data_IF_642153252567
#
_entry.id   IF_642153252567
#
_cell.length_a   1.000
_cell.length_b   1.000
_cell.length_c   1.000
_cell.angle_alpha   90.00
_cell.angle_beta   90.00
_cell.angle_gamma   90.00
#
_symmetry.space_group_name_H-M   'P 1'
#
loop_
_entity.id
_entity.type
_entity.pdbx_description
1 polymer ?
#
# COMPACT_ATOMS: atom_id res chain seq x y z
N UNK A 1 -4.76 5.55 6.97
CA UNK A 1 -3.83 4.51 6.03
C UNK A 1 -2.87 3.43 5.84
N UNK A 2 -2.35 3.53 7.25
CA UNK A 2 -1.07 2.93 7.07
C UNK A 2 -0.61 2.17 8.24
N UNK A 3 -1.39 2.00 8.99
CA UNK A 3 -1.26 1.06 10.94
C UNK A 3 -2.30 -0.03 10.28
N UNK A 4 -2.55 -0.67 9.51
CA UNK A 4 -3.57 -1.43 9.12
C UNK A 4 -2.88 -2.58 8.23
N UNK A 5 -1.87 -1.83 7.56
CA UNK A 5 -1.08 -2.80 6.72
C UNK A 5 0.03 -3.60 7.39
N UNK A 6 0.25 -3.41 8.86
CA UNK A 6 1.24 -3.96 9.87
C UNK A 6 0.78 -4.97 10.31
N UNK A 7 -0.16 -5.71 10.18
CA UNK A 7 -0.48 -7.04 11.09
C UNK A 7 -1.19 -7.92 10.19
N UNK A 8 -0.63 -7.90 8.88
CA UNK A 8 -0.82 -8.95 7.87
C UNK A 8 0.42 -9.74 7.16
N UNK A 9 1.75 -10.14 7.92
CA UNK A 9 2.31 -10.79 7.65
C UNK A 9 2.01 -12.15 8.48
N UNK A 10 1.08 -12.71 8.34
CA UNK A 10 0.95 -14.29 8.97
C UNK A 10 0.10 -15.14 7.85
N UNK A 11 0.71 -15.86 7.35
CA UNK A 11 0.17 -17.22 7.11
C UNK A 11 0.48 -17.63 5.03
N UNK A 12 1.77 -17.75 4.92
CA UNK A 12 1.61 -19.41 4.12
C UNK A 12 3.08 -20.25 4.88
N UNK A 13 2.42 -21.45 5.19
CA UNK A 13 3.34 -22.14 5.38
C UNK A 13 3.10 -23.27 4.28
N UNK A 14 4.43 -23.55 3.64
CA UNK A 14 4.46 -24.67 2.48
C UNK A 14 5.00 -25.87 3.22
N UNK A 15 4.19 -27.09 3.29
CA UNK A 15 4.76 -28.32 3.85
C UNK A 15 5.54 -28.94 3.18
N UNK A 16 6.63 -29.20 3.98
CA UNK A 16 7.77 -30.60 4.21
C UNK A 16 7.08 -31.87 4.44
N UNK A 17 7.58 -32.36 3.45
CA UNK A 17 6.87 -33.97 3.83
C UNK A 17 8.11 -34.70 4.32
N UNK A 18 7.57 -35.88 5.78
CA UNK A 18 8.86 -36.78 6.28
C UNK A 18 8.79 -37.93 5.83
N UNK A 19 9.69 -38.47 4.51
CA UNK A 19 10.10 -39.95 4.87
C UNK A 19 11.53 -39.62 4.30
N UNK A 20 12.73 -40.05 4.94
CA UNK A 20 13.57 -40.77 4.51
C UNK A 20 14.91 -40.90 6.03
N UNK A 21 14.20 -42.31 6.58
CA UNK A 21 15.24 -43.24 7.37
C UNK A 21 15.66 -44.03 6.36
N UNK A 22 17.37 -43.71 6.35
CA UNK A 22 18.04 -44.99 7.02
C UNK A 22 19.22 -44.76 6.23
N UNK A 23 20.92 -45.75 7.52
CA UNK A 23 21.47 -46.06 7.66
C UNK A 23 22.97 -45.46 7.69
N UNK A 24 23.69 -45.55 8.77
CA UNK A 24 25.02 -44.77 8.98
C UNK A 24 25.96 -45.66 8.13
N UNK A 25 27.34 -45.66 8.68
CA UNK A 25 28.20 -45.91 10.37
C UNK A 25 29.20 -44.40 10.37
N UNK A 26 29.45 -44.65 11.83
CA UNK A 26 30.63 -44.50 12.77
C UNK A 26 32.15 -44.09 12.47
N UNK A 27 32.33 -42.89 13.66
CA UNK A 27 33.85 -43.13 13.62
C UNK A 27 34.00 -42.70 14.97
N UNK A 28 34.86 -43.36 15.42
CA UNK A 28 35.31 -43.40 17.61
C UNK A 28 36.22 -41.90 17.01
N UNK A 29 35.73 -41.29 18.67
CA UNK A 29 36.96 -41.56 19.93
C UNK A 29 36.69 -40.79 21.27
N UNK A 30 36.86 -41.58 22.37
CA UNK A 30 37.83 -40.86 23.93
C UNK A 30 37.18 -39.71 24.17
N UNK A 31 37.02 -39.46 25.83
CA UNK A 31 37.40 -40.19 26.84
C UNK A 31 36.46 -40.21 28.33
N UNK A 32 37.08 -41.33 29.42
CA UNK A 32 36.40 -41.64 31.19
C UNK A 32 36.78 -40.24 31.78
N UNK A 33 35.52 -40.91 32.05
CA UNK A 33 35.23 -40.47 33.79
C UNK A 33 35.57 -39.31 34.70
N UNK A 34 35.08 -39.26 36.24
CA UNK A 34 33.69 -39.85 36.80
C UNK A 34 33.55 -38.69 37.63
N UNK A 35 32.02 -38.59 38.24
CA UNK A 35 31.54 -38.61 39.35
C UNK A 35 31.30 -37.32 40.53
N UNK A 36 30.21 -37.41 40.63
CA UNK A 36 29.90 -37.02 41.86
C UNK A 36 28.08 -36.69 41.89
N UNK A 37 27.38 -37.36 42.69
CA UNK A 37 25.86 -37.49 43.47
C UNK A 37 25.94 -36.57 44.51
N UNK A 38 24.59 -36.27 44.50
CA UNK A 38 23.81 -35.13 45.32
C UNK A 38 22.61 -34.76 44.87
N UNK A 39 21.81 -35.29 46.20
CA UNK A 39 20.27 -35.01 45.28
C UNK A 39 19.59 -33.67 46.37
N UNK A 40 18.72 -32.73 45.33
CA UNK A 40 17.78 -31.42 46.54
C UNK A 40 16.93 -31.28 45.33
N UNK A 41 15.20 -31.34 45.13
CA UNK A 41 14.40 -30.59 45.04
C UNK A 41 14.18 -30.24 43.76
N UNK A 42 12.15 -30.73 43.63
CA UNK A 42 11.86 -29.77 41.97
C UNK A 42 12.03 -28.10 42.08
N UNK A 43 12.81 -27.33 42.08
CA UNK A 43 12.95 -26.25 41.38
C UNK A 43 11.56 -25.62 40.45
N UNK A 44 10.93 -24.85 41.05
CA UNK A 44 9.54 -24.58 40.31
C UNK A 44 10.30 -23.53 38.94
N UNK A 45 9.43 -24.44 38.05
CA UNK A 45 9.50 -23.86 36.89
C UNK A 45 8.59 -22.27 36.62
N UNK A 46 9.19 -21.32 37.40
CA UNK A 46 8.81 -20.18 36.63
C UNK A 46 7.96 -19.83 35.67
N UNK A 47 6.93 -20.05 35.32
CA UNK A 47 6.18 -20.11 33.54
C UNK A 47 7.26 -18.44 32.80
N UNK A 48 8.13 -19.16 32.19
CA UNK A 48 8.53 -17.99 31.54
C UNK A 48 7.92 -17.48 30.05
N UNK A 49 6.63 -16.32 30.99
CA UNK A 49 6.21 -16.03 29.58
C UNK A 49 6.90 -15.45 28.73
N UNK A 50 5.83 -16.03 27.68
CA UNK A 50 6.84 -15.95 26.02
C UNK A 50 6.50 -14.34 25.88
N UNK A 51 8.22 -13.77 25.61
CA UNK A 51 8.33 -12.30 25.24
C UNK A 51 8.03 -12.11 24.40
N UNK A 52 7.19 -11.06 24.50
CA UNK A 52 6.22 -10.96 23.17
C UNK A 52 6.94 -10.79 21.89
N UNK A 53 6.72 -11.53 20.65
CA UNK A 53 7.65 -11.64 19.75
C UNK A 53 7.36 -10.31 18.44
N UNK A 54 8.76 -10.07 18.62
CA UNK A 54 8.86 -8.50 17.48
C UNK A 54 7.71 -8.69 16.59
N UNK A 55 6.97 -8.14 16.68
CA UNK A 55 6.30 -7.63 15.26
C UNK A 55 6.88 -7.16 14.40
N UNK A 56 6.48 -7.88 12.92
CA UNK A 56 7.25 -7.55 11.77
C UNK A 56 7.81 -6.36 11.66
N UNK A 57 9.18 -5.92 12.04
CA UNK A 57 9.57 -4.17 11.74
C UNK A 57 9.66 -4.33 10.43
N UNK A 58 8.63 -2.66 10.63
CA UNK A 58 8.07 -2.13 9.45
C UNK A 58 9.10 -1.15 8.81
N UNK A 59 9.38 -1.89 7.23
CA UNK A 59 10.41 -1.09 6.38
C UNK A 59 11.02 -0.06 6.26
N UNK A 60 11.94 0.71 7.00
CA UNK A 60 12.07 2.28 6.78
C UNK A 60 12.38 2.39 5.49
N UNK A 61 12.74 1.60 4.91
CA UNK A 61 13.36 2.44 3.18
C UNK A 61 12.14 2.83 2.91
N UNK A 62 10.41 2.13 2.87
CA UNK A 62 9.21 2.74 2.22
C UNK A 62 8.53 3.81 3.41
N UNK A 63 9.23 3.72 4.52
CA UNK A 63 8.71 5.26 5.12
C UNK A 63 9.62 6.23 4.68
N UNK A 64 10.99 5.85 4.33
CA UNK A 64 11.87 7.64 4.06
C UNK A 64 11.35 7.50 2.33
N UNK A 65 11.24 6.47 1.36
CA UNK A 65 10.43 6.92 0.31
C UNK A 65 9.32 7.62 0.35
N UNK A 66 8.16 7.06 0.89
CA UNK A 66 6.90 7.80 1.38
C UNK A 66 7.62 9.55 1.43
N UNK A 67 8.15 9.69 2.28
CA UNK A 67 8.73 11.21 2.91
C UNK A 67 9.25 12.07 2.29
N UNK A 68 10.26 11.18 1.69
CA UNK A 68 10.83 12.32 0.21
C UNK A 68 9.73 12.03 -0.90
N UNK A 69 8.89 11.45 -0.98
CA UNK A 69 8.15 11.82 -1.97
C UNK A 69 7.22 12.76 -1.58
N UNK A 70 6.54 12.63 -0.77
CA UNK A 70 5.74 13.77 -0.28
C UNK A 70 6.16 15.24 -0.14
N UNK A 71 7.23 15.80 0.78
CA UNK A 71 8.08 16.45 0.35
C UNK A 71 8.62 16.87 -0.71
N UNK A 72 8.37 16.55 -2.24
CA UNK A 72 8.55 16.69 -3.47
C UNK A 72 7.53 17.00 -3.75
N UNK A 73 6.56 16.03 -4.00
CA UNK A 73 4.92 17.17 -4.00
C UNK A 73 4.34 17.70 -3.73
N UNK A 74 5.34 18.64 -2.34
CA UNK A 74 5.04 19.73 -2.31
C UNK A 74 5.46 20.85 -2.45
N UNK A 75 6.69 20.70 -2.51
CA UNK A 75 7.67 21.33 -3.75
C UNK A 75 7.09 21.51 -5.09
N UNK A 76 7.01 20.97 -5.88
CA UNK A 76 6.24 20.71 -7.05
C UNK A 76 5.22 21.93 -6.96
N UNK A 77 4.06 21.44 -6.00
CA UNK A 77 3.27 22.28 -5.93
C UNK A 77 3.14 24.00 -5.38
N UNK A 78 4.22 24.29 -4.57
CA UNK A 78 4.82 25.59 -4.32
C UNK A 78 5.78 25.96 -5.67
N UNK A 79 6.37 25.37 -6.14
CA UNK A 79 6.93 25.75 -7.62
C UNK A 79 5.77 26.34 -8.42
N UNK A 80 4.43 25.39 -9.07
CA UNK A 80 3.41 25.97 -10.12
C UNK A 80 2.93 27.73 -9.96
N UNK A 81 2.80 28.15 -9.06
CA UNK A 81 2.35 29.25 -9.10
C UNK A 81 3.85 30.16 -9.12
N UNK A 82 4.98 29.74 -8.30
CA UNK A 82 6.13 30.36 -8.53
C UNK A 82 7.33 30.73 -9.99
N UNK A 83 6.81 29.82 -10.68
CA UNK A 83 8.08 29.29 -11.25
C UNK A 83 8.31 30.44 -12.61
N UNK A 84 7.07 31.29 -12.57
CA UNK A 84 7.18 32.43 -13.50
C UNK A 84 8.31 32.23 -14.59
N UNK A 85 9.16 33.06 -15.31
CA UNK A 85 10.06 32.84 -16.09
C UNK A 85 11.25 32.51 -15.83
N UNK A 86 11.33 31.92 -14.70
CA UNK A 86 12.91 31.03 -13.86
C UNK A 86 13.19 29.78 -14.75
N UNK A 87 13.45 29.49 -15.74
CA UNK A 87 13.56 28.41 -16.67
C UNK A 87 14.45 27.23 -15.73
N UNK A 88 15.47 28.18 -14.71
CA UNK A 88 15.81 26.62 -13.73
C UNK A 88 14.84 26.20 -12.86
N UNK A 89 13.56 26.63 -12.75
CA UNK A 89 12.90 26.06 -11.76
C UNK A 89 11.70 25.78 -12.56
N UNK A 90 11.62 26.01 -13.44
CA UNK A 90 10.56 25.46 -14.55
C UNK A 90 11.40 24.05 -15.40
N UNK A 91 12.59 23.88 -15.09
CA UNK A 91 13.02 22.58 -15.38
C UNK A 91 13.33 21.80 -14.23
N UNK A 92 13.50 22.45 -13.32
CA UNK A 92 12.96 21.45 -11.75
C UNK A 92 11.83 21.25 -11.85
N UNK A 93 11.16 22.26 -11.61
CA UNK A 93 9.23 21.59 -11.93
C UNK A 93 9.17 20.08 -12.84
N UNK A 94 9.85 20.64 -13.92
CA UNK A 94 9.90 19.42 -15.12
C UNK A 94 10.34 18.07 -14.64
N UNK A 95 11.50 18.22 -13.80
CA UNK A 95 11.85 17.01 -14.06
C UNK A 95 11.38 16.30 -12.45
N UNK A 96 10.64 17.16 -11.17
CA UNK A 96 10.55 16.23 -10.10
C UNK A 96 8.90 15.95 -10.78
N UNK A 97 7.99 16.48 -11.25
CA UNK A 97 7.03 16.23 -12.11
C UNK A 97 7.12 15.19 -13.04
N UNK A 98 8.24 14.99 -13.36
CA UNK A 98 8.27 13.39 -14.12
C UNK A 98 8.22 12.39 -13.72
N UNK A 99 8.58 12.26 -12.24
CA UNK A 99 8.64 10.78 -11.65
C UNK A 99 8.27 11.26 -10.08
N UNK A 100 7.84 12.20 -8.91
CA UNK A 100 7.82 12.06 -8.25
C UNK A 100 6.05 11.39 -8.04
N UNK A 101 5.09 11.64 -8.93
CA UNK A 101 3.72 10.93 -8.78
C UNK A 101 3.93 9.48 -9.25
N UNK A 102 4.85 8.89 -10.28
CA UNK A 102 5.18 7.65 -10.48
C UNK A 102 5.51 6.87 -9.49
N UNK A 103 6.72 7.54 -8.74
CA UNK A 103 7.10 6.68 -7.44
C UNK A 103 5.89 6.41 -6.32
N UNK A 104 5.39 7.50 -6.00
CA UNK A 104 4.10 7.39 -5.25
C UNK A 104 3.06 6.24 -5.37
N UNK A 105 2.56 6.48 -6.75
CA UNK A 105 2.19 5.42 -7.49
C UNK A 105 2.39 3.66 -7.41
N UNK A 106 3.94 3.73 -7.74
CA UNK A 106 4.21 2.86 -7.67
C UNK A 106 4.38 1.49 -6.81
N UNK A 107 4.89 2.74 -5.04
CA UNK A 107 5.30 2.71 -4.12
C UNK A 107 3.58 1.96 -3.99
N UNK A 108 2.08 2.43 -3.54
CA UNK A 108 1.39 2.95 -3.67
C UNK A 108 0.66 0.75 -4.51
N UNK A 109 0.85 0.79 -5.44
CA UNK A 109 0.91 -0.66 -5.90
C UNK A 109 1.28 -1.51 -5.37
N UNK A 110 2.50 -0.98 -4.63
CA UNK A 110 3.22 -2.56 -3.96
C UNK A 110 2.65 -2.91 -3.11
N UNK A 111 1.98 -2.09 -2.00
CA UNK A 111 0.79 -2.32 -1.10
C UNK A 111 -0.04 -2.66 -1.29
N UNK A 112 -0.51 -2.51 -2.29
CA UNK A 112 -2.31 -3.14 -2.75
C UNK A 112 -2.12 -4.04 -3.19
N UNK A 113 -0.47 -5.08 -3.32
CA UNK A 113 -0.69 -6.48 -3.85
C UNK A 113 -1.18 -7.34 -3.07
N UNK A 114 -1.89 -7.41 -2.06
CA UNK A 114 -2.33 -7.53 -0.93
C UNK A 114 -3.95 -8.00 -0.65
N UNK A 115 -4.40 -6.54 -1.20
CA UNK A 115 -5.76 -6.28 -1.45
C UNK A 115 -6.54 -7.79 -2.15
N UNK A 116 -7.93 -8.22 -1.58
CA UNK A 116 -8.45 -9.50 -2.06
C UNK A 116 -9.92 -9.29 -2.03
N UNK A 117 -10.38 -7.89 -2.12
CA UNK A 117 -11.38 -7.36 -1.89
C UNK A 117 -12.48 -7.73 -0.88
N UNK A 118 -12.34 -8.34 0.26
CA UNK A 118 -12.61 -8.80 1.23
C UNK A 118 -13.71 -7.37 2.29
N UNK A 119 -14.45 -8.26 2.85
CA UNK A 119 -15.40 -6.99 3.65
C UNK A 119 -14.49 -5.95 4.55
N UNK A 120 -13.47 -6.81 5.64
CA UNK A 120 -12.71 -5.62 5.80
C UNK A 120 -12.16 -4.95 5.34
N UNK A 121 -11.51 -5.31 4.44
CA UNK A 121 -10.18 -4.55 3.52
C UNK A 121 -11.24 -3.78 2.29
N UNK A 122 -12.26 -4.01 1.93
CA UNK A 122 -13.02 -2.82 1.65
C UNK A 122 -13.65 -1.91 2.72
N UNK A 123 -14.05 -1.69 3.70
CA UNK A 123 -14.27 -1.25 5.07
C UNK A 123 -13.35 -0.50 5.40
N UNK A 124 -12.02 -0.49 5.33
CA UNK A 124 -10.21 -0.06 5.27
C UNK A 124 -9.98 0.84 4.28
N UNK A 125 -10.59 0.56 3.06
CA UNK A 125 -10.75 1.47 1.71
C UNK A 125 -11.06 2.14 1.37
N UNK A 126 -12.76 2.21 1.93
CA UNK A 126 -13.53 3.47 2.12
C UNK A 126 -13.29 3.99 3.37
N UNK A 127 -12.56 3.80 4.55
CA UNK A 127 -13.00 4.51 5.70
C UNK A 127 -11.78 5.19 5.41
N UNK A 128 -10.33 4.69 4.72
CA UNK A 128 -8.91 5.34 4.95
C UNK A 128 -8.47 6.28 3.68
N UNK A 129 -9.91 5.81 2.57
CA UNK A 129 -9.96 6.70 1.07
C UNK A 129 -10.80 7.76 0.75
N UNK A 130 -11.76 6.72 0.92
CA UNK A 130 -13.22 7.27 0.64
C UNK A 130 -13.67 8.70 0.98
N UNK A 131 -13.31 8.47 2.28
CA UNK A 131 -13.83 9.65 3.19
C UNK A 131 -13.40 10.80 3.42
N UNK A 132 -11.70 10.43 3.63
CA UNK A 132 -10.98 11.15 3.63
C UNK A 132 -10.72 11.93 2.10
N UNK A 133 -11.38 11.50 1.40
CA UNK A 133 -11.65 12.21 -0.18
C UNK A 133 -12.70 13.05 -0.17
N UNK A 134 -14.23 12.72 0.31
CA UNK A 134 -15.50 13.11 0.01
C UNK A 134 -15.11 14.62 1.57
N UNK A 135 -14.26 14.32 2.18
CA UNK A 135 -14.26 15.10 3.52
C UNK A 135 -13.04 16.23 2.71
N UNK A 136 -11.90 15.95 2.06
CA UNK A 136 -11.20 17.24 1.74
C UNK A 136 -11.80 17.76 0.18
N UNK A 137 -12.22 16.87 -0.73
CA UNK A 137 -12.91 17.59 -1.62
C UNK A 137 -13.94 18.37 -1.05
N UNK A 138 -14.88 18.52 -0.22
CA UNK A 138 -15.69 19.36 -0.06
C UNK A 138 -14.51 20.63 0.97
N UNK A 139 -14.02 20.54 1.34
CA UNK A 139 -13.26 21.55 2.58
C UNK A 139 -12.60 22.21 1.12
N UNK A 140 -11.83 21.80 0.40
CA UNK A 140 -11.09 22.87 -0.72
C UNK A 140 -12.05 23.84 -1.28
N UNK A 141 -13.23 23.90 -1.94
CA UNK A 141 -14.43 24.60 -2.79
C UNK A 141 -14.36 25.71 -0.98
N UNK A 142 -14.59 25.38 -0.17
CA UNK A 142 -14.98 25.63 0.97
C UNK A 142 -14.33 27.23 1.38
N UNK A 143 -12.71 26.16 1.38
CA UNK A 143 -11.78 27.31 1.75
C UNK A 143 -11.73 28.20 0.89
N UNK A 144 -11.67 28.02 -0.57
CA UNK A 144 -11.14 28.86 -1.47
C UNK A 144 -12.79 30.50 -1.51
N UNK A 145 -13.87 29.79 -1.10
CA UNK A 145 -15.15 30.76 -0.85
C UNK A 145 -15.06 31.97 -0.01
N UNK A 146 -14.01 31.04 1.03
CA UNK A 146 -13.38 32.20 2.20
C UNK A 146 -12.27 32.82 2.40
N UNK A 147 -10.92 32.07 1.59
CA UNK A 147 -10.02 32.78 1.64
C UNK A 147 -9.78 34.03 0.14
N UNK A 148 -10.44 33.16 -0.65
CA UNK A 148 -10.19 33.74 -2.24
C UNK A 148 -11.96 34.47 -2.17
N UNK A 149 -12.44 34.77 -1.56
CA UNK A 149 -13.37 35.34 -1.57
C UNK A 149 -14.66 34.65 -3.02
N UNK A 150 -14.70 33.66 -3.20
CA UNK A 150 -15.41 33.62 -4.59
C UNK A 150 -16.80 32.64 -4.13
N UNK A 151 -17.57 32.86 -3.80
CA UNK A 151 -19.00 32.28 -3.08
C UNK A 151 -19.41 31.47 -4.05
N UNK A 152 -19.23 31.68 -5.36
CA UNK A 152 -19.49 30.66 -6.75
C UNK A 152 -18.75 29.53 -6.35
N UNK A 153 -17.80 29.54 -5.97
CA UNK A 153 -16.77 27.83 -6.17
C UNK A 153 -17.71 26.83 -5.83
N UNK A 154 -18.32 25.47 -7.06
CA UNK A 154 -18.87 24.76 -6.60
C UNK A 154 -18.49 23.51 -5.89
N UNK A 155 -19.12 23.22 -4.87
CA UNK A 155 -18.86 21.84 -4.28
C UNK A 155 -19.01 20.63 -5.18
N UNK A 156 -18.28 19.97 -5.75
CA UNK A 156 -18.14 18.52 -7.03
C UNK A 156 -17.35 17.10 -6.70
N UNK A 157 -18.09 16.28 -5.99
CA UNK A 157 -17.19 15.11 -6.00
C UNK A 157 -16.72 14.97 -7.01
N UNK A 158 -17.40 15.01 -8.49
CA UNK A 158 -17.10 14.44 -9.82
C UNK A 158 -16.21 14.87 -10.73
N UNK A 159 -15.46 16.14 -9.80
CA UNK A 159 -14.17 16.66 -10.47
C UNK A 159 -13.44 17.20 -9.36
N UNK A 160 -12.55 16.29 -9.13
CA UNK A 160 -11.76 16.27 -7.91
C UNK A 160 -10.64 17.43 -7.89
N UNK A 161 -10.79 18.38 -6.84
CA UNK A 161 -10.15 19.82 -6.78
C UNK A 161 -8.66 19.30 -6.16
N UNK A 162 -7.63 20.09 -7.15
CA UNK A 162 -6.46 20.12 -6.63
C UNK A 162 -5.28 18.87 -6.52
N UNK A 163 -5.40 17.89 -5.74
CA UNK A 163 -4.78 17.09 -5.31
C UNK A 163 -5.65 15.83 -4.59
N UNK A 164 -6.89 16.35 -4.85
CA UNK A 164 -7.96 14.81 -4.13
C UNK A 164 -8.07 14.27 -5.48
N UNK A 165 -7.53 14.49 -6.35
CA UNK A 165 -7.90 13.33 -7.46
C UNK A 165 -6.80 11.94 -7.44
N UNK A 166 -5.85 12.35 -6.63
CA UNK A 166 -4.96 10.89 -6.03
C UNK A 166 -5.69 9.99 -5.40
N UNK A 167 -6.46 10.54 -4.47
CA UNK A 167 -7.58 9.68 -3.79
C UNK A 167 -8.69 9.01 -4.08
N UNK A 168 -8.77 9.52 -5.09
CA UNK A 168 -10.23 9.14 -6.22
C UNK A 168 -9.45 8.01 -6.99
N UNK A 169 -8.46 8.01 -7.85
CA UNK A 169 -7.48 7.15 -8.67
C UNK A 169 -6.78 5.76 -7.53
N UNK A 170 -6.44 6.20 -6.55
CA UNK A 170 -6.24 5.19 -5.77
C UNK A 170 -7.17 4.39 -5.40
N UNK A 171 -8.42 5.04 -5.46
CA UNK A 171 -9.29 4.45 -4.46
C UNK A 171 -9.69 3.48 -5.60
N UNK A 172 -9.83 3.23 -6.63
CA UNK A 172 -10.34 2.76 -7.94
C UNK A 172 -9.28 1.82 -8.52
N UNK A 173 -7.95 2.09 -8.42
CA UNK A 173 -6.41 1.25 -8.41
C UNK A 173 -6.87 0.29 -7.44
N UNK A 174 -6.87 0.27 -6.36
CA UNK A 174 -7.34 -0.29 -5.09
C UNK A 174 -8.51 -1.29 -5.40
N UNK A 175 -9.35 -0.98 -5.62
CA UNK A 175 -10.74 -1.48 -5.83
C UNK A 175 -10.29 -2.41 -6.76
N UNK A 176 -9.87 -2.08 -7.81
CA UNK A 176 -9.72 -3.10 -9.43
C UNK A 176 -8.50 -3.75 -9.04
N UNK A 177 -7.84 -3.63 -7.94
CA UNK A 177 -6.35 -4.98 -7.50
C UNK A 177 -6.87 -6.44 -8.02
N UNK A 178 -8.05 -7.24 -7.62
CA UNK A 178 -7.85 -8.41 -8.12
C UNK A 178 -8.30 -8.91 -9.42
N UNK A 179 -8.86 -8.20 -9.98
CA UNK A 179 -9.19 -8.08 -11.71
C UNK A 179 -7.31 -8.23 -12.15
N UNK A 180 -6.34 -7.14 -11.80
CA UNK A 180 -5.01 -7.21 -12.46
C UNK A 180 -4.26 -8.50 -12.41
N UNK A 181 -5.03 -9.39 -10.76
CA UNK A 181 -4.24 -10.08 -10.38
C UNK A 181 -4.70 -11.42 -11.04
N UNK A 182 -5.48 -11.42 -11.37
CA UNK A 182 -6.12 -12.88 -12.41
C UNK A 182 -5.76 -12.87 -14.15
N UNK A 183 -4.72 -11.49 -14.59
CA UNK A 183 -4.71 -11.68 -15.83
C UNK A 183 -3.08 -11.81 -15.55
N UNK A 184 -2.54 -13.05 -17.00
CA UNK A 184 -1.43 -13.54 -17.22
C UNK A 184 -0.62 -12.41 -17.30
N UNK A 185 -0.80 -10.91 -18.35
CA UNK A 185 0.07 -10.01 -18.36
C UNK A 185 -0.67 -8.96 -18.30
N UNK A 186 -0.79 -8.52 -17.09
CA UNK A 186 -1.50 -7.31 -16.19
C UNK A 186 -0.93 -5.86 -17.17
N UNK A 187 0.40 -5.61 -16.66
CA UNK A 187 1.22 -4.98 -17.44
C UNK A 187 1.28 -4.13 -18.69
N UNK A 188 1.17 -5.14 -19.50
CA UNK A 188 0.76 -4.95 -21.34
C UNK A 188 -0.39 -4.54 -21.53
N UNK A 189 -1.40 -4.94 -20.73
CA UNK A 189 -3.25 -4.21 -20.49
C UNK A 189 -2.67 -3.42 -20.03
N UNK A 190 -2.81 -3.02 -19.13
CA UNK A 190 -2.32 -2.02 -18.11
C UNK A 190 -2.07 -0.23 -19.41
N UNK A 191 -0.87 -0.68 -19.95
CA UNK A 191 -0.27 -0.27 -20.76
C UNK A 191 -1.14 0.35 -22.26
N UNK A 192 -1.72 -0.48 -22.60
CA UNK A 192 -2.57 -0.23 -23.58
C UNK A 192 -3.78 0.42 -23.50
N UNK A 193 -4.39 0.13 -22.20
CA UNK A 193 -5.27 1.29 -21.64
C UNK A 193 -4.84 2.49 -21.59
N UNK A 194 -3.97 2.74 -20.68
CA UNK A 194 -2.72 4.06 -21.31
C UNK A 194 -2.98 5.03 -22.10
N UNK A 195 -2.80 4.15 -23.16
CA UNK A 195 -2.38 4.42 -24.38
C UNK A 195 -3.84 4.69 -25.45
N UNK A 196 -4.98 4.15 -25.01
CA UNK A 196 -5.75 4.36 -25.37
C UNK A 196 -6.46 5.63 -24.15
N UNK A 197 -6.77 5.61 -23.16
CA UNK A 197 -6.92 6.95 -23.04
C UNK A 197 -5.89 8.47 -23.30
N UNK A 198 -5.06 8.22 -23.44
CA UNK A 198 -4.30 8.98 -24.34
C UNK A 198 -4.97 9.48 -26.03
N UNK A 199 -5.78 8.84 -26.56
CA UNK A 199 -5.87 8.88 -27.82
C UNK A 199 -7.44 9.69 -27.59
N UNK A 200 -8.32 9.55 -26.32
CA UNK A 200 -9.75 10.04 -26.48
C UNK A 200 -10.28 11.27 -26.27
N UNK A 201 -10.20 12.05 -26.78
CA UNK A 201 -10.39 13.76 -26.27
C UNK A 201 -11.96 13.66 -25.34
N UNK A 202 -11.47 14.39 -24.47
CA UNK A 202 -13.10 14.75 -23.29
C UNK A 202 -13.34 12.79 -22.68
N UNK A 203 -12.58 12.15 -22.63
CA UNK A 203 -12.98 10.62 -22.11
C UNK A 203 -12.77 11.27 -20.74
N UNK A 204 -13.81 11.27 -19.50
CA UNK A 204 -13.53 11.21 -18.61
C UNK A 204 -13.42 12.56 -17.49
N UNK A 205 -13.94 13.43 -17.87
CA UNK A 205 -13.70 14.56 -17.42
C UNK A 205 -14.55 14.27 -16.08
N UNK A 206 -14.91 13.56 -15.82
CA UNK A 206 -15.46 13.08 -13.72
C UNK A 206 -14.36 12.08 -13.81
N UNK A 207 -14.46 12.50 -12.44
CA UNK A 207 -13.33 11.94 -11.56
C UNK A 207 -11.67 12.03 -11.81
N UNK A 208 -11.40 12.94 -12.93
CA UNK A 208 -9.98 12.63 -13.04
C UNK A 208 -9.60 11.88 -14.35
N UNK A 209 -10.72 10.64 -14.90
CA UNK A 209 -10.55 9.54 -15.42
C UNK A 209 -9.62 9.48 -16.14
N UNK A 210 -9.22 10.44 -16.88
CA UNK A 210 -7.80 10.40 -17.86
C UNK A 210 -6.71 10.23 -17.16
N UNK A 211 -6.34 11.21 -16.09
CA UNK A 211 -5.02 10.50 -15.22
C UNK A 211 -5.20 9.41 -14.58
N UNK A 212 -6.59 9.03 -14.49
CA UNK A 212 -6.56 7.52 -13.22
C UNK A 212 -6.18 6.34 -14.39
N UNK A 213 -6.51 6.18 -15.81
CA UNK A 213 -5.77 5.56 -16.64
C UNK A 213 -4.73 6.00 -17.41
N UNK A 214 -4.27 6.84 -17.56
CA UNK A 214 -2.62 7.14 -18.16
C UNK A 214 -2.18 6.49 -16.83
N UNK A 215 -1.87 6.74 -15.76
CA UNK A 215 -1.17 6.33 -14.61
C UNK A 215 -1.36 5.18 -14.53
N UNK A 216 -1.90 4.35 -14.83
CA UNK A 216 -2.27 3.17 -14.30
C UNK A 216 -1.38 1.76 -14.69
N UNK A 217 -0.41 2.33 -15.61
CA UNK A 217 0.75 1.33 -15.67
C UNK A 217 1.83 1.20 -14.65
N UNK A 218 1.72 2.62 -13.77
CA UNK A 218 2.94 2.75 -13.06
C UNK A 218 2.11 1.88 -11.80
N UNK A 219 0.80 1.96 -11.45
CA UNK A 219 0.39 1.63 -10.18
C UNK A 219 0.54 -0.37 -10.48
N UNK A 220 -0.14 -0.94 -11.94
CA UNK A 220 0.12 -2.02 -12.03
C UNK A 220 1.48 -2.76 -12.07
N UNK A 221 2.26 -1.95 -12.39
CA UNK A 221 3.74 -2.07 -12.15
C UNK A 221 4.13 -2.70 -10.39
N UNK A 222 3.73 -1.41 -9.22
CA UNK A 222 3.65 -2.06 -8.38
C UNK A 222 3.34 -3.14 -7.81
N UNK A 223 2.19 -3.54 -8.45
CA UNK A 223 1.69 -4.47 -8.06
C UNK A 223 2.53 -6.18 -8.55
N UNK A 224 2.93 -5.60 -9.89
CA UNK A 224 4.22 -7.18 -9.75
C UNK A 224 5.27 -6.80 -9.68
N UNK A 225 5.73 -6.19 -8.47
CA UNK A 225 7.33 -5.55 -8.05
C UNK A 225 7.07 -6.53 -6.82
N UNK A 226 8.01 -7.31 -6.76
CA UNK A 226 8.25 -7.69 -5.46
C UNK A 226 9.53 -7.37 -4.57
N UNK A 227 9.92 -7.75 -3.49
CA UNK A 227 11.13 -7.08 -1.89
C UNK A 227 12.47 -6.28 -2.93
N UNK A 228 12.36 -7.56 -3.67
CA UNK A 228 14.10 -8.38 -4.40
C UNK A 228 14.35 -6.42 -5.20
N UNK A 229 13.38 -5.90 -6.22
CA UNK A 229 13.25 -4.99 -7.01
C UNK A 229 13.62 -3.73 -6.64
N UNK A 230 13.21 -3.73 -5.03
CA UNK A 230 13.62 -2.71 -4.42
C UNK A 230 15.18 -2.80 -3.66
N UNK A 231 15.64 -3.66 -3.92
CA UNK A 231 17.26 -4.11 -3.26
C UNK A 231 17.96 -3.81 -4.18
N UNK A 232 17.74 -4.39 -5.42
CA UNK A 232 18.37 -4.41 -7.15
C UNK A 232 18.81 -2.61 -7.19
N UNK A 233 17.70 -1.60 -6.83
CA UNK A 233 17.83 -0.43 -7.46
C UNK A 233 18.65 0.24 -6.55
N UNK A 234 18.70 -0.06 -5.30
CA UNK A 234 19.79 0.39 -4.30
C UNK A 234 21.25 -0.25 -4.25
N UNK A 235 21.55 -0.72 -4.86
CA UNK A 235 22.62 -1.12 -5.20
C UNK A 235 23.50 -0.16 -5.21
N UNK A 236 24.80 -0.21 -5.17
CA UNK A 236 25.77 1.40 -4.80
C UNK A 236 26.18 1.13 -6.40
N UNK A 237 26.09 0.75 -7.43
CA UNK A 237 26.49 1.28 -8.74
C UNK A 237 24.90 1.97 -9.05
N UNK A 238 24.09 1.28 -8.81
CA UNK A 238 23.12 2.43 -9.40
C UNK A 238 22.62 3.67 -8.93
N UNK A 239 23.12 3.68 -7.30
CA UNK A 239 23.09 5.25 -6.73
C UNK A 239 24.23 5.75 -7.59
N UNK A 240 25.55 5.40 -8.27
CA UNK A 240 26.19 6.19 -8.64
C UNK A 240 25.75 6.66 -9.90
N UNK A 241 25.41 5.56 -10.73
CA UNK A 241 24.29 5.82 -12.26
C UNK A 241 23.49 6.58 -11.85
N UNK A 242 22.52 6.87 -10.83
CA UNK A 242 21.78 7.57 -10.44
C UNK A 242 22.61 9.33 -11.03
N UNK A 243 23.35 9.58 -10.57
CA UNK A 243 23.71 11.18 -10.56
C UNK A 243 24.06 11.49 -11.79
N UNK A 244 24.48 11.06 -12.90
CA UNK A 244 24.62 11.28 -13.91
C UNK A 244 23.44 11.32 -14.85
N UNK A 245 22.78 10.36 -14.60
CA UNK A 245 21.10 10.06 -15.26
C UNK A 245 20.33 11.53 -14.66
N UNK A 246 19.97 12.10 -13.28
CA UNK A 246 19.27 12.99 -12.56
C UNK A 246 20.18 14.20 -13.47
N UNK A 247 21.28 14.27 -13.45
CA UNK A 247 21.99 15.91 -14.36
C UNK A 247 22.02 15.77 -15.57
N UNK A 248 21.78 14.57 -16.67
CA UNK A 248 21.12 14.91 -18.11
C UNK A 248 19.88 14.94 -17.72
N UNK A 249 18.67 14.46 -17.05
CA UNK A 249 17.50 14.63 -17.22
C UNK A 249 17.39 16.12 -16.77
N UNK A 250 18.25 16.43 -15.75
CA UNK A 250 17.62 17.97 -15.26
C UNK A 250 18.78 18.83 -16.82
N UNK A 251 19.41 18.57 -17.21
CA UNK A 251 20.00 19.77 -18.52
C UNK A 251 18.81 19.10 -19.49
N UNK A 252 18.12 18.08 -19.71
CA UNK A 252 17.01 17.94 -20.83
C UNK A 252 15.60 18.97 -19.89
N UNK A 253 15.10 18.45 -19.33
CA UNK A 253 14.46 19.31 -19.04
C UNK A 253 14.57 20.59 -19.05
N UNK A 254 15.80 21.76 -18.69
CA UNK A 254 16.10 22.42 -19.22
C UNK A 254 16.06 23.36 -20.63
N UNK A 255 16.55 22.35 -21.28
CA UNK A 255 16.51 22.75 -23.36
C UNK A 255 14.98 22.05 -23.58
N UNK A 256 14.12 21.39 -22.59
CA UNK A 256 12.62 21.06 -23.20
C UNK A 256 11.61 22.23 -22.78
N UNK A 257 12.15 23.06 -22.06
CA UNK A 257 11.16 24.00 -21.12
C UNK A 257 10.33 25.06 -22.34
N UNK A 258 11.09 25.58 -23.20
CA UNK A 258 10.42 26.30 -24.33
C UNK A 258 10.12 25.52 -25.42
N UNK A 259 9.83 24.34 -25.42
CA UNK A 259 9.51 22.98 -26.59
C UNK A 259 8.72 21.77 -26.06
N UNK A 260 8.06 21.85 -24.67
CA UNK A 260 7.22 20.62 -24.44
C UNK A 260 6.82 20.90 -23.10
N UNK A 261 5.12 21.02 -23.99
CA UNK A 261 4.06 21.63 -23.18
C UNK A 261 3.84 20.67 -21.50
N UNK A 262 3.95 21.41 -20.58
CA UNK A 262 4.06 20.67 -19.41
C UNK A 262 2.80 19.85 -18.73
N UNK A 263 1.84 19.89 -19.58
CA UNK A 263 0.47 19.02 -19.77
C UNK A 263 0.92 17.77 -20.26
N UNK A 264 1.81 17.89 -20.19
CA UNK A 264 1.92 15.99 -21.21
C UNK A 264 2.49 15.70 -19.54
N UNK A 265 2.87 15.81 -18.44
CA UNK A 265 3.35 15.76 -17.10
C UNK A 265 2.24 15.64 -16.46
N UNK A 266 1.08 16.16 -16.83
CA UNK A 266 -0.19 15.96 -15.79
C UNK A 266 -0.45 15.13 -16.32
N UNK A 267 -0.59 13.96 -17.11
CA UNK A 267 -1.65 12.85 -17.76
C UNK A 267 -3.29 13.16 -17.60
N UNK A 268 -3.48 14.53 -17.98
CA UNK A 268 -5.22 15.06 -17.39
C UNK A 268 -5.63 15.35 -18.66
N UNK A 269 -4.88 15.39 -20.23
CA UNK A 269 -5.22 15.08 -21.49
C UNK A 269 -4.59 14.55 -22.45
N UNK A 270 -5.54 14.45 -23.86
CA UNK A 270 -5.32 13.99 -24.78
C UNK A 270 -4.49 14.64 -25.68
N UNK A 271 -3.63 13.70 -26.38
CA UNK A 271 -3.12 14.36 -27.58
C UNK A 271 -3.46 15.62 -28.26
N UNK A 272 -4.69 15.57 -28.76
CA UNK A 272 -5.18 16.58 -29.46
C UNK A 272 -5.80 17.82 -29.10
N UNK A 273 -5.86 17.75 -27.72
CA UNK A 273 -6.14 18.66 -26.48
C UNK A 273 -4.90 19.51 -26.30
N UNK A 274 -3.87 18.70 -26.35
CA UNK A 274 -2.31 19.87 -26.35
C UNK A 274 -2.09 20.52 -27.74
N UNK A 275 -2.63 20.29 -29.07
CA UNK A 275 -2.37 21.08 -30.06
C UNK A 275 -1.36 19.83 -30.90
N UNK A 276 -1.54 18.62 -30.55
CA UNK A 276 -0.68 17.54 -31.24
C UNK A 276 -1.45 16.46 -31.86
N UNK A 277 -0.78 16.08 -33.10
CA UNK A 277 -1.91 14.73 -33.73
C UNK A 277 -2.09 13.22 -32.28
N UNK A 278 -3.01 12.70 -32.57
CA UNK A 278 -3.71 11.69 -32.08
C UNK A 278 -2.28 10.72 -31.73
N UNK A 279 -1.89 10.58 -33.19
CA UNK A 279 -0.83 9.21 -32.70
C UNK A 279 0.45 9.78 -31.71
N UNK A 280 0.29 10.63 -31.60
CA UNK A 280 1.50 11.21 -30.58
C UNK A 280 1.32 10.61 -29.27
N UNK A 281 0.24 10.72 -28.78
CA UNK A 281 -0.30 10.46 -27.38
C UNK A 281 0.20 9.01 -27.13
N UNK A 282 -0.38 7.94 -28.03
CA UNK A 282 0.50 6.67 -27.25
C UNK A 282 2.47 6.51 -27.31
N UNK A 283 2.89 7.13 -28.31
CA UNK A 283 4.68 7.14 -28.37
C UNK A 283 4.64 8.00 -26.64
N UNK A 284 4.34 9.43 -26.65
CA UNK A 284 4.58 10.38 -25.22
C UNK A 284 4.46 8.70 -24.24
N UNK A 285 3.12 8.63 -24.23
CA UNK A 285 2.88 7.28 -23.02
C UNK A 285 3.89 6.70 -23.34
N UNK A 286 4.54 5.95 -24.05
CA UNK A 286 5.50 5.00 -23.93
C UNK A 286 7.06 5.87 -23.08
N UNK A 287 6.73 6.61 -24.02
CA UNK A 287 8.65 8.04 -23.25
C UNK A 287 8.24 8.33 -22.14
N UNK A 288 6.83 8.81 -21.53
CA UNK A 288 7.02 9.25 -20.43
C UNK A 288 6.93 8.22 -18.95
N UNK A 289 6.34 6.82 -19.29
CA UNK A 289 6.94 5.90 -18.79
C UNK A 289 8.19 5.33 -18.52
N UNK A 290 9.19 5.44 -19.86
CA UNK A 290 10.57 4.54 -19.92
C UNK A 290 11.32 5.93 -18.79
N UNK A 291 11.14 7.16 -19.03
CA UNK A 291 11.90 8.47 -18.14
C UNK A 291 11.52 8.14 -16.86
N UNK A 292 10.41 8.43 -16.72
CA UNK A 292 9.55 8.40 -15.19
C UNK A 292 9.76 7.03 -14.64
N UNK A 293 9.81 6.20 -14.89
CA UNK A 293 10.19 4.67 -14.47
C UNK A 293 12.01 4.59 -14.28
N UNK A 294 12.68 5.13 -15.19
CA UNK A 294 14.42 5.58 -15.02
C UNK A 294 14.27 6.54 -13.68
N UNK A 295 14.14 7.25 -13.54
CA UNK A 295 14.01 8.19 -12.71
C UNK A 295 12.94 8.01 -11.13
N UNK A 296 12.63 7.16 -11.45
CA UNK A 296 11.69 6.62 -10.29
C UNK A 296 12.75 5.50 -9.82
N UNK A 297 13.79 4.76 -10.47
CA UNK A 297 14.55 4.09 -9.92
C UNK A 297 15.95 4.87 -9.51
N UNK A 298 15.95 5.37 -10.29
CA UNK A 298 17.21 6.67 -9.27
C UNK A 298 16.52 7.17 -8.01
N UNK A 299 15.66 7.82 -8.21
CA UNK A 299 15.24 8.34 -6.61
C UNK A 299 14.77 7.40 -5.76
N UNK A 300 14.15 5.82 -6.05
CA UNK A 300 14.76 5.03 -4.50
C UNK A 300 15.97 4.53 -4.53
N UNK A 301 17.04 4.22 -5.36
CA UNK A 301 18.55 3.78 -4.61
C UNK A 301 18.92 5.27 -3.82
N UNK A 302 18.67 6.38 -3.85
CA UNK A 302 18.77 6.78 -2.98
C UNK A 302 17.86 7.17 -1.68
N UNK A 303 17.39 6.74 -1.70
CA UNK A 303 16.33 6.46 -0.44
C UNK A 303 17.19 5.92 0.63
N UNK A 304 17.55 6.03 1.80
CA UNK A 304 17.85 5.29 2.72
C UNK A 304 17.28 4.42 3.23
N UNK A 305 17.73 3.01 3.45
CA UNK A 305 17.53 1.65 3.79
C UNK A 305 17.40 1.47 5.07
N UNK A 306 18.00 2.35 5.94
CA UNK A 306 18.05 2.57 7.48
C UNK A 306 17.26 3.32 8.08
N UNK A 307 17.01 3.00 9.10
CA UNK A 307 16.23 4.14 10.04
C UNK A 307 16.86 5.04 10.20
N UNK A 308 15.76 6.80 9.60
CA UNK A 308 16.34 7.84 9.62
C UNK A 308 15.62 8.84 10.72
N UNK A 309 16.46 9.88 11.29
CA UNK A 309 15.16 10.88 11.77
C UNK A 309 13.94 11.09 11.50
N UNK A 310 13.97 11.41 9.90
CA UNK A 310 12.16 10.82 9.10
C UNK A 310 11.60 9.95 9.11
N UNK A 311 11.76 8.49 9.48
CA UNK A 311 11.18 7.40 9.52
C UNK A 311 10.07 7.37 10.03
N UNK A 312 10.17 7.98 11.12
CA UNK A 312 9.11 8.09 12.31
C UNK A 312 7.85 9.02 11.33
N UNK A 313 7.86 10.56 10.41
CA UNK A 313 7.27 11.39 9.64
C UNK A 313 6.71 10.30 8.38
N UNK A 314 7.25 9.24 8.16
CA UNK A 314 7.01 8.35 6.71
C UNK A 314 5.16 7.89 7.34
N UNK A 315 5.04 7.84 8.48
CA UNK A 315 3.36 7.38 8.92
C UNK A 315 2.62 8.66 8.60
N UNK A 316 2.96 9.78 8.55
CA UNK A 316 2.23 10.73 8.09
C UNK A 316 1.85 11.30 7.17
N UNK A 317 2.00 10.87 6.03
CA UNK A 317 2.41 11.51 4.55
C UNK A 317 1.46 11.53 4.02
N UNK A 318 0.11 10.88 4.42
CA UNK A 318 -1.42 11.39 4.26
C UNK A 318 -1.77 12.52 4.88
N UNK A 319 -1.27 13.30 5.92
CA UNK A 319 -1.75 14.45 6.46
C UNK A 319 -0.89 15.29 5.91
N UNK A 320 0.07 15.13 5.51
CA UNK A 320 1.19 16.26 4.46
C UNK A 320 0.35 16.12 3.55
N UNK A 321 0.31 15.35 2.86
CA UNK A 321 -0.57 14.95 1.47
C UNK A 321 -2.00 16.20 1.56
N UNK A 322 -2.80 15.90 2.35
CA UNK A 322 -3.75 16.32 2.47
C UNK A 322 -3.79 18.32 3.09
N UNK A 323 -2.73 18.24 3.84
CA UNK A 323 -3.08 19.55 4.63
C UNK A 323 -2.03 20.95 3.66
N UNK A 324 -1.16 20.14 3.16
CA UNK A 324 -0.36 21.36 2.69
C UNK A 324 -0.97 21.92 1.25
N UNK A 325 -1.45 21.41 0.75
CA UNK A 325 -2.74 22.00 -0.46
C UNK A 325 -3.22 22.94 0.55
N UNK A 326 -3.78 23.35 1.90
CA UNK A 326 -4.34 24.27 2.27
C UNK A 326 -3.34 25.69 2.40
N UNK A 327 -1.96 25.20 2.76
CA UNK A 327 -0.88 26.04 2.56
C UNK A 327 -0.55 26.76 1.58
N UNK A 328 -0.37 25.83 0.54
CA UNK A 328 -0.36 26.63 -0.69
C UNK A 328 -1.22 27.43 -1.26
N UNK A 329 -2.47 26.76 -1.23
CA UNK A 329 -3.45 27.76 -1.97
C UNK A 329 -3.79 28.75 -1.04
N UNK A 330 -3.69 28.82 -0.06
CA UNK A 330 -4.04 29.37 1.31
C UNK A 330 -2.90 30.76 1.09
N UNK A 331 -1.57 30.61 0.60
CA UNK A 331 -0.82 31.34 -0.05
C UNK A 331 -0.77 32.05 -1.45
N UNK A 332 -1.45 30.99 -2.08
CA UNK A 332 -1.81 31.54 -3.27
C UNK A 332 -3.01 32.61 -3.60
N UNK A 333 -4.17 32.04 -2.93
CA UNK A 333 -5.39 33.16 -3.26
C UNK A 333 -5.12 34.27 -2.21
N UNK A 334 -4.02 34.59 -1.47
CA UNK A 334 -3.66 36.04 -0.61
C UNK A 334 -2.18 36.79 -1.35
N UNK A 335 -1.99 36.13 -2.72
CA UNK A 335 -0.91 36.69 -3.68
C UNK A 335 0.20 36.78 -3.03
N UNK A 336 0.72 35.79 -1.93
CA UNK A 336 1.63 35.89 -1.43
C UNK A 336 3.11 35.13 -2.50
N UNK A 337 2.78 34.48 -3.40
CA UNK A 337 3.73 34.25 -4.78
C UNK A 337 4.18 35.19 -5.75
N UNK A 338 2.97 36.17 -5.93
CA UNK A 338 3.42 37.22 -6.79
C UNK A 338 4.50 38.45 -5.78
N UNK A 339 4.67 38.19 -4.94
CA UNK A 339 5.94 38.47 -4.30
C UNK A 339 7.12 39.12 -4.96
N UNK A 340 7.95 39.91 -5.98
CA UNK A 340 8.87 40.22 -6.78
C UNK A 340 10.27 39.76 -6.01
N UNK A 341 10.12 39.88 -4.69
CA UNK A 341 11.23 39.08 -3.67
C UNK A 341 11.41 37.30 -3.90
N UNK A 342 10.46 36.81 -4.39
CA UNK A 342 9.88 35.44 -4.15
C UNK A 342 10.39 34.92 -5.43
N UNK A 343 10.69 35.35 -6.67
CA UNK A 343 11.12 35.23 -7.75
C UNK A 343 12.79 35.44 -8.30
N UNK A 344 13.37 35.70 -7.29
CA UNK A 344 14.67 35.38 -7.83
C UNK A 344 15.47 34.52 -7.08
N UNK A 345 16.73 33.55 -7.81
CA UNK A 345 17.09 32.44 -6.69
C UNK A 345 17.11 32.22 -5.60
N UNK A 346 17.23 33.37 -4.43
CA UNK A 346 17.15 33.25 -2.84
C UNK A 346 16.09 32.88 -2.87
N UNK A 347 14.81 33.29 -3.39
CA UNK A 347 13.54 33.75 -2.84
C UNK A 347 13.46 32.28 -3.48
N UNK A 348 13.39 31.55 -4.50
CA UNK A 348 12.57 30.45 -4.73
C UNK A 348 13.26 28.96 -3.64
N UNK A 349 14.66 29.43 -3.22
CA UNK A 349 15.62 28.34 -2.34
C UNK A 349 14.53 28.56 -1.23
N UNK A 350 14.42 29.99 -0.83
CA UNK A 350 13.86 30.07 0.60
C UNK A 350 12.36 29.71 0.79
N UNK A 351 11.33 29.97 -0.19
CA UNK A 351 10.28 29.03 -0.14
C UNK A 351 10.38 27.67 -0.61
N UNK A 352 11.36 27.15 -1.07
CA UNK A 352 11.44 25.61 -1.41
C UNK A 352 11.65 25.41 0.19
N UNK A 353 12.88 25.76 0.90
CA UNK A 353 12.65 25.23 2.61
C UNK A 353 12.07 25.35 3.36
N UNK A 354 11.15 26.59 2.93
CA UNK A 354 9.86 26.91 3.88
C UNK A 354 9.06 25.67 3.86
N UNK A 355 8.30 25.27 2.88
CA UNK A 355 7.53 24.37 2.27
C UNK A 355 8.07 22.78 2.50
N UNK A 356 9.22 22.55 2.71
CA UNK A 356 9.73 21.50 3.08
C UNK A 356 9.77 20.96 4.71
N UNK A 357 10.07 22.47 5.01
CA UNK A 357 9.66 22.46 6.81
C UNK A 357 8.49 22.33 7.31
N UNK A 358 7.64 22.99 6.26
CA UNK A 358 6.02 23.04 6.62
C UNK A 358 5.46 21.66 6.82
N UNK A 359 5.49 21.10 5.11
CA UNK A 359 5.40 19.74 5.33
C UNK A 359 6.12 18.54 6.03
N UNK A 360 6.85 18.94 6.43
CA UNK A 360 8.07 17.93 7.71
C UNK A 360 6.92 18.10 8.72
N UNK A 361 6.63 19.59 9.41
CA UNK A 361 6.06 19.78 10.79
C UNK A 361 4.16 19.11 10.12
N UNK A 362 3.74 19.20 9.28
CA UNK A 362 2.77 18.37 9.04
C UNK A 362 2.72 17.00 8.92
N UNK A 363 3.35 16.25 8.56
CA UNK A 363 4.11 14.67 8.98
C UNK A 363 4.17 14.42 10.16
N UNK A 364 4.07 15.11 11.32
CA UNK A 364 4.77 15.03 12.45
C UNK A 364 3.99 14.11 13.67
N UNK A 365 3.36 13.77 14.53
CA UNK A 365 2.63 12.89 15.27
C UNK A 365 1.78 13.53 15.76
N UNK A 366 1.84 15.14 16.79
CA UNK A 366 0.97 15.84 16.91
C UNK A 366 -0.27 16.20 16.03
N UNK A 367 0.22 16.48 14.84
CA UNK A 367 -0.73 17.14 13.78
C UNK A 367 -1.45 15.84 13.59
N UNK A 368 -0.74 14.40 13.47
CA UNK A 368 -1.52 13.74 13.23
C UNK A 368 -2.98 12.43 14.38
N UNK A 369 -2.47 13.23 15.21
CA UNK A 369 -3.32 13.18 16.63
C UNK A 369 -4.64 13.90 16.21
N UNK A 370 -4.50 15.37 15.99
CA UNK A 370 -5.49 16.47 16.12
C UNK A 370 -6.57 16.18 14.56
N UNK A 371 -6.02 15.85 13.61
CA UNK A 371 -6.70 15.05 12.46
C UNK A 371 -6.96 13.63 11.98
N UNK A 372 -6.71 12.82 12.78
CA UNK A 372 -7.19 11.26 12.87
C UNK A 372 -8.36 11.54 12.67
N UNK A 373 -9.47 12.13 13.41
CA UNK A 373 -11.14 11.97 13.00
C UNK A 373 -11.40 11.95 11.55
N UNK A 374 -10.60 12.82 11.00
CA UNK A 374 -11.08 12.98 9.51
C UNK A 374 -10.47 12.04 9.17
N UNK A 375 -9.21 11.88 8.61
CA UNK A 375 -8.29 11.14 7.84
C UNK A 375 -7.77 9.66 8.18
N UNK A 376 -8.78 9.18 9.46
CA UNK A 376 -8.64 7.88 9.34
C UNK A 376 -10.01 7.40 10.47
N UNK A 377 -10.93 7.51 10.17
CA UNK A 377 -12.18 7.62 11.06
C UNK A 377 -12.70 5.96 11.06
N UNK A 378 -12.82 5.26 12.20
CA UNK A 378 -13.11 3.84 12.03
C UNK A 378 -14.68 3.45 11.77
N UNK A 379 -15.37 4.47 11.86
CA UNK A 379 -16.59 4.07 11.27
C UNK A 379 -17.40 2.87 11.76
N UNK A 380 -17.10 2.39 12.76
CA UNK A 380 -17.96 0.53 13.35
C UNK A 380 -19.19 0.61 13.32
N UNK A 381 -19.48 2.25 13.41
CA UNK A 381 -21.51 2.02 13.16
C UNK A 381 -22.01 2.19 11.64
N UNK A 382 -20.90 2.20 10.95
CA UNK A 382 -21.62 2.46 9.11
C UNK A 382 -21.46 0.73 8.57
N UNK A 383 -20.84 -0.41 9.19
CA UNK A 383 -20.35 -1.66 8.72
C UNK A 383 -20.97 -2.60 9.96
N UNK A 384 -21.62 -3.71 8.99
CA UNK A 384 -22.25 -4.77 9.72
C UNK A 384 -20.80 -5.06 10.38
N UNK A 385 -20.97 -5.58 11.32
CA UNK A 385 -19.89 -6.44 12.37
C UNK A 385 -19.82 -7.72 11.38
N UNK A 386 -17.74 -7.89 11.47
CA UNK A 386 -17.53 -8.72 10.38
C UNK A 386 -18.14 -10.24 10.91
N UNK A 387 -18.32 -11.26 10.12
CA UNK A 387 -18.90 -13.00 10.58
C UNK A 387 -18.11 -13.22 11.56
N UNK A 388 -16.63 -13.22 11.28
CA UNK A 388 -15.69 -13.80 12.63
C UNK A 388 -15.89 -12.86 14.04
N UNK A 389 -16.45 -11.87 13.85
CA UNK A 389 -16.63 -11.43 15.30
C UNK A 389 -18.14 -11.38 15.92
N UNK A 390 -18.52 -11.45 15.05
CA UNK A 390 -20.15 -12.14 15.44
C UNK A 390 -20.02 -13.59 15.88
N UNK A 391 -18.96 -14.69 15.04
CA UNK A 391 -19.08 -15.84 15.46
C UNK A 391 -18.28 -15.76 16.97
N UNK A 392 -17.02 -15.07 17.53
CA UNK A 392 -16.51 -14.71 18.34
C UNK A 392 -17.29 -14.36 19.48
N UNK A 393 -18.59 -13.59 19.33
CA UNK A 393 -19.17 -12.89 20.25
C UNK A 393 -20.60 -14.20 20.53
N UNK A 394 -20.75 -15.04 19.25
CA UNK A 394 -21.76 -16.22 19.37
C UNK A 394 -21.13 -16.91 20.89
N UNK A 395 -19.92 -17.08 20.00
CA UNK A 395 -19.06 -18.32 20.94
C UNK A 395 -18.84 -17.79 22.64
N UNK A 396 -18.60 -16.56 22.94
CA UNK A 396 -18.68 -15.95 24.18
C UNK A 396 -20.25 -15.97 24.64
N UNK A 397 -21.38 -15.53 24.08
CA UNK A 397 -21.93 -14.94 24.56
C UNK A 397 -22.97 -16.58 24.59
N UNK A 398 -22.27 -18.38 24.70
CA UNK A 398 -22.76 -19.48 24.54
C UNK A 398 -22.10 -19.81 26.42
N UNK A 399 -23.51 -19.48 26.96
CA UNK A 399 -22.84 -19.62 28.44
C UNK A 399 -21.81 -21.34 28.86
N UNK A 400 -21.38 -21.29 29.38
CA UNK A 400 -20.63 -22.50 29.88
C UNK A 400 -21.14 -23.45 30.59
N UNK A 401 -22.44 -23.95 30.39
CA UNK A 401 -23.43 -24.43 30.65
C UNK A 401 -23.83 -25.59 29.95
N UNK A 402 -23.48 -26.30 29.01
CA UNK A 402 -23.80 -27.91 29.02
C UNK A 402 -22.57 -28.72 28.80
N UNK A 403 -22.13 -28.97 30.10
CA UNK A 403 -20.96 -30.04 30.73
C UNK A 403 -22.28 -31.01 31.05
N UNK A 404 -22.30 -31.52 29.40
CA UNK A 404 -22.79 -33.02 29.34
C UNK A 404 -22.15 -33.85 31.04
N UNK A 405 -23.25 -34.50 31.34
CA UNK A 405 -22.79 -35.37 32.89
C UNK A 405 -22.19 -36.41 32.15
N UNK A 406 -20.93 -36.58 32.54
CA UNK A 406 -20.50 -38.16 32.51
C UNK A 406 -20.05 -38.58 33.97
N UNK A 407 -21.15 -39.33 34.75
CA UNK A 407 -20.29 -40.40 35.59
C UNK A 407 -21.51 -40.90 36.47
N UNK A 408 -22.36 -41.99 35.30
CA UNK A 408 -22.15 -43.20 36.84
C UNK A 408 -21.29 -44.70 36.32
N UNK A 409 -20.29 -44.71 36.91
CA UNK A 409 -19.41 -45.77 36.72
C UNK A 409 -20.11 -46.23 38.13
N UNK A 410 -21.02 -47.22 38.58
CA UNK A 410 -20.97 -47.86 39.71
C UNK A 410 -20.31 -49.11 39.02
N UNK A 411 -19.21 -49.34 39.94
CA UNK A 411 -18.47 -50.76 40.17
C UNK A 411 -19.45 -51.98 40.61
N UNK A 412 -19.20 -53.11 39.84
CA UNK A 412 -19.71 -54.67 40.15
C UNK A 412 -18.71 -55.69 39.66
N UNK A 413 -17.97 -56.12 40.56
CA UNK A 413 -16.58 -57.19 40.20
C UNK A 413 -17.47 -58.26 40.18
N UNK A 414 -17.74 -59.59 39.05
CA UNK A 414 -17.25 -60.37 39.17
C UNK A 414 -17.31 -61.68 38.26
N UNK A 415 -15.93 -62.31 38.81
CA UNK A 415 -14.83 -63.22 37.83
C UNK A 415 -15.54 -64.15 36.95
N UNK A 416 -15.63 -64.77 35.82
CA UNK A 416 -15.74 -65.51 34.74
C UNK A 416 -15.89 -67.00 35.36
N UNK A 417 -16.74 -67.98 34.72
CA UNK A 417 -16.45 -69.26 34.80
C UNK A 417 -17.15 -69.85 33.37
N UNK A 418 -16.61 -70.56 32.34
CA UNK A 418 -17.11 -71.51 31.76
C UNK A 418 -17.36 -72.62 32.04
N UNK A 419 -17.99 -73.89 31.68
CA UNK A 419 -17.62 -74.32 30.52
C UNK A 419 -18.76 -74.84 29.99
N UNK A 420 -17.89 -75.05 28.78
CA UNK A 420 -18.03 -75.99 27.15
C UNK A 420 -19.44 -77.34 27.22
N UNK A 421 -19.76 -77.66 26.24
CA UNK A 421 -20.61 -77.83 25.01
C UNK A 421 -21.27 -79.23 24.99
N UNK A 422 -22.49 -79.08 23.96
CA UNK A 422 -23.24 -80.27 22.91
C UNK A 422 -24.33 -79.92 22.41
N UNK A 423 -24.60 -80.16 21.08
CA UNK A 423 -26.20 -81.02 20.84
C UNK A 423 -26.68 -79.86 20.10
N UNK A 424 -26.69 -79.98 18.93
CA UNK A 424 -27.00 -80.12 17.79
C UNK A 424 -28.98 -80.93 18.07
N UNK A 425 -29.91 -80.77 16.99
CA UNK A 425 -30.16 -81.11 15.67
C UNK A 425 -30.99 -80.19 14.43
N UNK A 426 -30.33 -80.40 13.44
CA UNK A 426 -31.13 -80.13 12.35
C UNK A 426 -32.55 -80.79 11.57
N UNK A 427 -33.59 -80.60 11.21
CA UNK A 427 -33.19 -80.05 9.96
C UNK A 427 -34.36 -79.58 9.32
N UNK A 428 -34.66 -78.47 8.39
CA UNK A 428 -36.23 -77.66 7.91
C UNK A 428 -35.83 -76.91 6.19
N UNK A 429 -35.55 -77.61 5.56
CA UNK A 429 -36.26 -77.60 3.56
C UNK A 429 -35.24 -76.22 2.99
N UNK A 430 -35.03 -76.75 2.18
CA UNK A 430 -34.85 -76.22 0.87
C UNK A 430 -35.27 -74.90 -0.28
N UNK A 431 -34.25 -74.63 -0.87
CA UNK A 431 -33.98 -74.37 -2.35
C UNK A 431 -35.27 -73.18 -2.81
N UNK A 432 -34.65 -72.57 -3.93
CA UNK A 432 -33.67 -72.02 -4.57
C UNK A 432 -33.57 -70.77 -5.28
N UNK A 433 -32.75 -70.10 -5.81
CA UNK A 433 -32.45 -69.41 -7.42
C UNK A 433 -32.87 -68.15 -7.71
N UNK A 434 -32.30 -67.35 -8.56
CA UNK A 434 -32.59 -66.21 -9.29
C UNK A 434 -32.10 -64.71 -8.75
N UNK A 435 -30.92 -64.03 -9.43
CA UNK A 435 -30.47 -63.52 -10.73
C UNK A 435 -30.82 -62.23 -11.24
N UNK A 436 -29.85 -61.65 -10.80
CA UNK A 436 -29.31 -60.26 -12.18
C UNK A 436 -29.80 -59.14 -11.83
N UNK A 437 -29.03 -58.00 -11.54
CA UNK A 437 -29.15 -56.77 -12.32
C UNK A 437 -29.84 -55.41 -11.62
N UNK A 438 -29.15 -54.40 -10.94
CA UNK A 438 -28.80 -53.06 -11.96
C UNK A 438 -27.96 -51.77 -11.41
#
# INVERSE_FOLDING_TARGET
MFHAASSLVQGSRSTKNPNDQHNGPQDEHDDRSPGRSGSGRPGNRSAEQPSPRPGAQRDAFFDNAKYLAIVLVALGHSWEPLKGDSRVLQAAYMLVYTFHMPAFIVVSGFFSRSFDGSPARLKRLVTGVAVPYVVFESAYPLFKRVVDHDPQAAITLLDPYYLTWFLCALFIWRLTTPVWKTLRHPLPVALAIAMLASLTPRFGGDLDLQRVLQFLPYFVLGLCLRPEHFRLVRRRLVRIAAVPVFALSLAFCWWAVSKVDTGWLYHRSAAQELGQPWWVGPLMQLALLGCSLLLTACFFSWVPGRRTWFTVLGAGTLYGYLLHGFLIKGADYRGWFDRPALHGPLGEIAVSVAIAAAVTALCTPPVRRVFRFVMEPEMAWAFKPAAAELARERARRRPDGERRPERERGEERTSPSEPDPAAEPEPGRREPAGVQES
#
